data_IF_145727040444
#
_entry.id   IF_145727040444
#
_cell.length_a   1.000
_cell.length_b   1.000
_cell.length_c   1.000
_cell.angle_alpha   90.00
_cell.angle_beta   90.00
_cell.angle_gamma   90.00
#
_symmetry.space_group_name_H-M   'P 1'
#
loop_
_entity.id
_entity.type
_entity.pdbx_description
1 polymer ?
#
# COMPACT_ATOMS: atom_id res chain seq x y z
N UNK A 1 -29.81 -0.72 0.70
CA UNK A 1 -29.26 0.20 1.44
C UNK A 1 -28.29 1.02 0.53
N UNK A 2 -28.40 2.09 -0.49
CA UNK A 2 -27.51 3.19 -0.81
C UNK A 2 -26.42 3.00 -0.06
N UNK A 3 -25.21 2.82 -1.09
CA UNK A 3 -23.87 3.38 -0.74
C UNK A 3 -24.25 4.91 -0.08
N UNK A 4 -23.77 5.13 0.81
CA UNK A 4 -23.37 6.90 0.86
C UNK A 4 -22.12 7.27 -0.72
N UNK A 5 -23.14 7.79 -1.67
CA UNK A 5 -22.65 8.61 -2.72
C UNK A 5 -21.48 9.50 -1.10
N UNK A 6 -20.12 9.81 -1.77
CA UNK A 6 -19.64 10.97 -0.55
C UNK A 6 -20.87 12.35 -0.53
N UNK A 7 -20.44 13.05 0.51
CA UNK A 7 -21.51 14.04 0.64
C UNK A 7 -21.48 15.26 -0.03
N UNK A 8 -20.45 14.91 -1.32
CA UNK A 8 -20.72 16.29 -2.41
C UNK A 8 -20.80 15.40 -3.96
N UNK A 9 -20.76 13.69 -4.04
CA UNK A 9 -20.77 13.07 -5.17
C UNK A 9 -19.98 12.27 -6.03
N UNK A 10 -18.82 12.47 -5.13
CA UNK A 10 -17.09 11.95 -5.63
C UNK A 10 -17.28 10.38 -5.60
N UNK A 11 -16.84 9.60 -6.17
CA UNK A 11 -16.34 8.43 -6.42
C UNK A 11 -14.62 8.41 -5.60
N UNK A 12 -14.39 7.20 -4.74
CA UNK A 12 -13.29 6.84 -3.64
C UNK A 12 -12.96 5.47 -4.39
N UNK A 13 -11.89 5.55 -4.97
CA UNK A 13 -11.05 4.46 -5.65
C UNK A 13 -9.69 3.91 -4.49
N UNK A 14 -9.78 2.56 -4.06
CA UNK A 14 -8.71 2.30 -3.58
C UNK A 14 -8.42 1.13 -4.52
N UNK A 15 -6.90 1.79 -4.75
CA UNK A 15 -5.97 0.78 -5.81
C UNK A 15 -4.95 1.03 -5.32
N UNK A 16 -4.76 -0.65 -5.41
CA UNK A 16 -3.46 -1.62 -4.98
C UNK A 16 -3.01 -2.49 -5.72
N UNK A 17 -1.46 -2.75 -5.77
CA UNK A 17 -0.89 -4.00 -6.09
C UNK A 17 -1.22 -5.45 -5.51
N UNK A 18 -1.51 -6.21 -5.91
CA UNK A 18 -1.67 -7.57 -5.27
C UNK A 18 -0.68 -8.82 -5.47
N UNK A 19 -0.02 -9.79 -4.77
CA UNK A 19 0.23 -10.53 -4.67
C UNK A 19 -0.97 -12.10 -4.00
N UNK A 20 0.06 -12.75 -3.41
CA UNK A 20 -0.61 -13.95 -2.22
C UNK A 20 -1.09 -13.65 -0.80
N UNK A 21 -1.12 -12.32 0.06
CA UNK A 21 -1.29 -12.31 1.39
C UNK A 21 -3.08 -12.05 0.98
N UNK A 22 -3.54 -12.87 0.95
CA UNK A 22 -5.25 -12.99 0.89
C UNK A 22 -6.16 -13.13 2.05
N UNK A 23 -5.40 -13.26 3.19
CA UNK A 23 -5.84 -12.74 4.47
C UNK A 23 -5.84 -10.82 4.99
N UNK A 24 -4.50 -10.66 4.16
CA UNK A 24 -4.30 -8.93 4.06
C UNK A 24 -5.12 -8.27 3.20
N UNK A 25 -5.20 -9.06 2.20
CA UNK A 25 -6.32 -8.41 1.60
C UNK A 25 -7.82 -8.40 2.29
N UNK A 26 -8.11 -9.49 3.14
CA UNK A 26 -9.61 -9.47 3.25
C UNK A 26 -9.73 -8.44 4.38
N UNK A 27 -8.51 -8.44 5.40
CA UNK A 27 -8.51 -7.38 5.86
C UNK A 27 -8.99 -5.97 5.99
N UNK A 28 -8.15 -5.69 4.81
CA UNK A 28 -8.59 -4.39 3.84
C UNK A 28 -9.16 -3.96 3.23
N UNK A 29 -10.74 -5.04 2.39
CA UNK A 29 -11.53 -5.42 1.98
C UNK A 29 -12.60 -4.74 2.95
N UNK A 30 -12.45 -5.71 4.43
CA UNK A 30 -13.44 -5.44 5.44
C UNK A 30 -12.84 -4.11 6.02
N UNK A 31 -11.79 -3.42 6.28
CA UNK A 31 -11.91 -2.12 6.49
C UNK A 31 -12.42 -1.05 5.70
N UNK A 32 -12.21 -1.20 4.69
CA UNK A 32 -12.39 -0.50 3.62
C UNK A 32 -14.03 -0.04 3.40
N UNK A 33 -14.53 -1.44 3.27
CA UNK A 33 -15.66 -1.80 1.78
C UNK A 33 -16.92 -0.36 2.10
N UNK A 34 -17.21 0.04 3.43
CA UNK A 34 -17.76 0.95 3.56
C UNK A 34 -17.51 2.65 3.85
N UNK A 35 -16.20 2.63 3.05
CA UNK A 35 -15.78 3.93 2.79
C UNK A 35 -15.66 4.35 1.25
N UNK A 36 -15.04 3.63 0.70
CA UNK A 36 -14.68 3.21 -0.72
C UNK A 36 -15.39 2.99 -2.01
N UNK A 37 -15.60 3.67 -3.19
CA UNK A 37 -16.77 2.93 -3.86
C UNK A 37 -16.08 1.66 -4.76
N UNK A 38 -15.37 2.38 -5.38
CA UNK A 38 -14.64 1.19 -5.91
C UNK A 38 -12.70 0.14 -5.26
N UNK A 39 -12.50 -0.96 -5.47
CA UNK A 39 -11.26 -1.23 -5.11
C UNK A 39 -10.98 -1.74 -6.93
N UNK A 40 -9.34 -1.17 -7.12
CA UNK A 40 -8.86 -1.57 -8.11
C UNK A 40 -7.84 -2.76 -7.53
N UNK A 41 -7.57 -3.50 -7.93
CA UNK A 41 -7.07 -4.90 -7.41
C UNK A 41 -6.33 -5.25 -8.71
N UNK A 42 -4.84 -5.09 -8.79
CA UNK A 42 -4.13 -5.83 -9.68
C UNK A 42 -2.85 -6.89 -9.85
N UNK A 43 -3.09 -7.82 -10.10
CA UNK A 43 -2.62 -8.82 -10.11
C UNK A 43 -1.92 -9.27 -11.05
N UNK A 44 -0.70 -9.43 -11.08
CA UNK A 44 0.03 -9.92 -12.09
C UNK A 44 0.17 -11.92 -12.57
N UNK A 45 0.45 -12.56 -13.57
CA UNK A 45 0.71 -14.09 -13.58
C UNK A 45 2.45 -13.90 -13.54
N UNK A 46 3.23 -12.97 -13.32
CA UNK A 46 4.89 -13.04 -12.66
C UNK A 46 4.76 -12.67 -11.35
N UNK A 47 6.14 -13.30 -11.04
CA UNK A 47 6.81 -12.50 -9.75
C UNK A 47 7.72 -11.40 -9.94
N UNK A 48 8.13 -10.72 -9.28
CA UNK A 48 9.29 -9.23 -9.78
C UNK A 48 10.15 -10.01 -9.98
N UNK A 49 10.58 -11.99 -9.70
CA UNK A 49 11.57 -12.08 -10.33
C UNK A 49 11.12 -12.91 -11.95
N UNK A 50 10.37 -11.98 -12.11
CA UNK A 50 10.01 -12.98 -13.43
C UNK A 50 9.81 -14.16 -13.84
N UNK A 51 9.60 -15.29 -12.50
CA UNK A 51 8.76 -16.41 -12.34
C UNK A 51 7.40 -16.32 -12.64
N UNK A 52 7.12 -17.46 -13.36
CA UNK A 52 5.52 -17.35 -13.22
C UNK A 52 4.81 -17.62 -12.10
N UNK A 53 4.03 -17.17 -11.96
CA UNK A 53 2.86 -18.04 -10.64
C UNK A 53 1.39 -17.97 -10.93
N UNK A 54 0.86 -18.56 -10.22
CA UNK A 54 -0.56 -18.52 -10.24
C UNK A 54 -1.54 -17.16 -9.74
N UNK A 55 -2.49 -17.10 -10.00
CA UNK A 55 -3.58 -16.14 -9.61
C UNK A 55 -4.09 -16.50 -8.50
N UNK A 56 -3.22 -15.73 -7.65
CA UNK A 56 -4.09 -16.37 -6.13
C UNK A 56 -5.27 -15.65 -5.49
N UNK A 57 -5.78 -14.39 -6.00
CA UNK A 57 -7.35 -13.50 -5.91
C UNK A 57 -7.93 -14.30 -6.69
N UNK A 58 -7.87 -14.66 -8.08
CA UNK A 58 -8.41 -14.80 -9.41
C UNK A 58 -8.94 -16.23 -8.48
N UNK A 59 -8.29 -17.53 -8.07
CA UNK A 59 -8.44 -18.95 -7.66
C UNK A 59 -9.49 -19.01 -6.40
N UNK A 60 -9.21 -17.89 -5.54
CA UNK A 60 -9.46 -17.57 -4.61
C UNK A 60 -11.07 -16.62 -4.84
N UNK A 61 -11.46 -15.69 -5.89
CA UNK A 61 -12.13 -14.99 -5.82
C UNK A 61 -13.84 -15.42 -4.86
N UNK A 62 -14.03 -16.92 -5.10
CA UNK A 62 -15.42 -17.28 -4.60
C UNK A 62 -15.76 -16.44 -3.04
N UNK A 63 -14.55 -17.13 -2.25
CA UNK A 63 -13.98 -16.60 -1.15
C UNK A 63 -14.18 -14.93 -0.44
N UNK A 64 -13.98 -14.07 -1.78
CA UNK A 64 -14.24 -12.64 -1.22
C UNK A 64 -15.40 -12.34 -2.00
N UNK A 65 -16.97 -13.39 -2.13
CA UNK A 65 -17.86 -12.62 -3.17
C UNK A 65 -18.58 -11.82 -2.31
N UNK A 66 -18.51 -11.49 -1.00
CA UNK A 66 -19.56 -10.24 -0.46
C UNK A 66 -18.90 -9.06 -0.60
N UNK A 67 -17.70 -8.35 -1.37
CA UNK A 67 -17.08 -7.50 -1.92
C UNK A 67 -16.93 -7.44 -3.19
N UNK A 68 -17.06 -8.24 -4.19
CA UNK A 68 -17.05 -8.59 -5.75
C UNK A 68 -17.79 -7.22 -6.45
N UNK A 69 -19.20 -7.04 -5.88
CA UNK A 69 -19.76 -5.66 -6.29
C UNK A 69 -18.87 -4.32 -6.05
N UNK A 70 -17.58 -4.31 -5.57
CA UNK A 70 -16.98 -2.78 -5.58
C UNK A 70 -15.61 -3.21 -6.70
N UNK A 71 -15.26 -4.71 -6.54
CA UNK A 71 -13.38 -5.10 -7.07
C UNK A 71 -13.76 -4.70 -8.59
N UNK A 72 -12.80 -3.97 -9.17
CA UNK A 72 -12.30 -4.04 -10.45
C UNK A 72 -11.36 -5.23 -10.63
N UNK A 73 -10.73 -6.55 -10.90
CA UNK A 73 -9.78 -7.01 -11.18
C UNK A 73 -9.45 -6.86 -12.42
N UNK A 74 -7.87 -6.06 -12.40
CA UNK A 74 -6.97 -6.15 -13.46
C UNK A 74 -5.66 -6.99 -13.37
N UNK A 75 -5.96 -8.05 -14.11
CA UNK A 75 -5.35 -9.14 -14.77
C UNK A 75 -3.98 -8.79 -15.74
N UNK A 76 -2.36 -8.66 -15.05
CA UNK A 76 -1.35 -8.04 -16.11
C UNK A 76 -0.23 -9.21 -16.59
N UNK A 77 -0.27 -9.41 -17.59
CA UNK A 77 0.89 -9.94 -18.60
C UNK A 77 2.26 -9.20 -18.53
N UNK A 78 3.52 -9.38 -18.44
CA UNK A 78 4.48 -8.54 -18.55
C UNK A 78 5.04 -8.10 -20.59
N UNK A 79 4.97 -7.42 -20.64
CA UNK A 79 5.20 -7.60 -22.05
C UNK A 79 6.84 -8.24 -22.13
N UNK A 80 7.39 -8.54 -23.29
CA UNK A 80 8.87 -9.38 -23.96
C UNK A 80 9.56 -8.29 -24.27
N UNK A 81 10.66 -8.67 -23.85
CA UNK A 81 11.66 -7.19 -24.12
C UNK A 81 12.13 -6.79 -22.50
N UNK A 82 13.04 -5.58 -23.19
CA UNK A 82 13.36 -4.22 -22.10
C UNK A 82 12.16 -3.64 -21.60
N UNK A 83 11.87 -4.34 -20.14
CA UNK A 83 9.95 -3.37 -19.51
C UNK A 83 10.68 -2.22 -19.18
N UNK A 84 11.90 -2.01 -18.95
CA UNK A 84 12.37 -0.36 -18.12
C UNK A 84 12.05 0.35 -19.21
N UNK A 85 12.57 0.05 -20.53
CA UNK A 85 12.61 1.24 -21.83
C UNK A 85 10.87 1.12 -22.28
N UNK A 86 10.28 0.69 -21.87
CA UNK A 86 8.66 1.46 -21.53
C UNK A 86 7.79 1.90 -20.80
N UNK A 87 8.83 2.17 -20.02
CA UNK A 87 8.03 3.05 -18.34
C UNK A 87 8.48 4.60 -18.77
N UNK A 88 7.76 5.58 -17.94
CA UNK A 88 7.89 6.65 -17.56
C UNK A 88 8.53 7.38 -16.55
N UNK A 89 8.88 6.12 -15.34
CA UNK A 89 9.43 6.10 -14.24
C UNK A 89 11.23 5.57 -14.87
N UNK A 90 12.13 5.61 -13.82
CA UNK A 90 13.50 5.39 -14.18
C UNK A 90 13.70 4.07 -12.49
N UNK A 91 13.35 2.99 -13.03
CA UNK A 91 13.40 1.45 -12.17
C UNK A 91 14.63 1.60 -11.73
N UNK A 92 15.26 1.04 -10.51
CA UNK A 92 16.71 0.42 -10.08
C UNK A 92 17.27 -0.68 -11.13
N UNK A 93 16.40 -1.62 -11.42
CA UNK A 93 16.67 -2.74 -12.59
C UNK A 93 15.33 -3.20 -12.04
N UNK A 94 15.47 -4.26 -13.28
CA UNK A 94 14.32 -5.16 -13.52
C UNK A 94 13.27 -5.13 -12.48
N UNK A 95 13.73 -6.01 -11.01
CA UNK A 95 12.60 -6.47 -10.25
C UNK A 95 11.77 -5.26 -10.02
N UNK A 96 12.19 -3.69 -9.94
CA UNK A 96 11.92 -2.52 -9.99
C UNK A 96 10.76 -2.03 -10.96
N UNK A 97 11.63 -2.97 -12.25
CA UNK A 97 10.75 -1.99 -13.37
C UNK A 97 8.92 -2.97 -13.66
N UNK A 98 9.25 -4.30 -13.17
CA UNK A 98 7.85 -5.18 -13.20
C UNK A 98 7.42 -4.85 -12.04
N UNK A 99 7.64 -3.85 -10.71
CA UNK A 99 6.43 -3.33 -9.79
C UNK A 99 6.12 -2.41 -10.40
N UNK A 100 7.17 -1.18 -11.07
CA UNK A 100 6.67 -0.26 -12.06
C UNK A 100 5.46 -0.12 -12.69
N UNK A 101 5.73 -1.20 -13.71
CA UNK A 101 4.76 -1.52 -14.58
C UNK A 101 3.35 -2.06 -13.95
N UNK A 102 3.35 -3.19 -12.95
CA UNK A 102 2.50 -3.36 -12.76
C UNK A 102 1.42 -2.13 -11.77
N UNK A 103 2.13 -1.84 -11.32
CA UNK A 103 1.93 -0.24 -10.46
C UNK A 103 0.70 0.53 -11.28
N UNK A 104 1.43 0.52 -12.61
CA UNK A 104 0.60 2.02 -13.76
C UNK A 104 -0.45 0.67 -14.25
N UNK A 105 -0.93 -0.50 -14.15
CA UNK A 105 -1.90 -1.10 -15.02
C UNK A 105 -3.28 -0.56 -14.19
N UNK A 106 -2.93 -0.12 -12.66
CA UNK A 106 -3.87 0.57 -12.03
C UNK A 106 -5.07 1.67 -13.15
N UNK A 107 -3.88 2.57 -14.01
CA UNK A 107 -4.97 3.26 -14.79
C UNK A 107 -6.45 2.62 -15.58
N UNK A 108 -6.05 1.03 -15.71
CA UNK A 108 -7.61 0.16 -16.68
C UNK A 108 -8.24 0.14 -15.55
N UNK A 109 -8.24 0.26 -14.49
CA UNK A 109 -9.46 0.31 -13.61
C UNK A 109 -10.05 1.64 -13.02
N UNK A 110 -9.59 2.70 -14.07
CA UNK A 110 -10.11 4.27 -13.92
C UNK A 110 -10.61 4.57 -14.73
N UNK A 111 -11.28 4.00 -15.60
CA UNK A 111 -11.99 4.03 -17.39
C UNK A 111 -12.96 5.28 -17.13
N UNK A 112 -14.24 5.15 -15.57
CA UNK A 112 -15.30 5.60 -15.45
C UNK A 112 -14.52 6.90 -14.70
N UNK A 113 -13.41 6.92 -13.90
CA UNK A 113 -13.16 7.95 -12.72
C UNK A 113 -13.51 9.37 -13.65
N UNK A 114 -13.98 10.62 -12.75
CA UNK A 114 -14.48 12.27 -13.40
C UNK A 114 -13.39 12.53 -12.83
N UNK A 115 -13.06 14.07 -12.67
CA UNK A 115 -11.86 14.89 -12.85
C UNK A 115 -11.53 14.97 -10.97
N UNK A 116 -12.82 14.57 -10.71
CA UNK A 116 -12.74 15.07 -8.95
C UNK A 116 -12.87 13.86 -7.80
N UNK A 117 -12.62 12.54 -8.42
CA UNK A 117 -12.86 11.43 -7.80
C UNK A 117 -11.52 11.46 -7.75
N UNK A 118 -11.29 10.65 -6.26
CA UNK A 118 -9.99 10.67 -5.31
C UNK A 118 -9.91 8.98 -5.51
N UNK A 119 -8.38 9.08 -6.13
CA UNK A 119 -7.57 7.92 -5.88
C UNK A 119 -6.48 7.68 -5.35
N UNK A 120 -7.04 6.33 -4.29
CA UNK A 120 -5.74 6.24 -3.35
C UNK A 120 -4.90 5.51 -4.05
N UNK A 121 -3.62 5.55 -4.30
CA UNK A 121 -2.50 4.14 -4.73
C UNK A 121 -1.86 4.42 -3.57
N UNK A 122 -1.50 2.58 -2.97
CA UNK A 122 -1.01 1.76 -2.01
C UNK A 122 -0.39 0.39 -2.84
N UNK A 123 0.57 -0.42 -1.77
CA UNK A 123 0.20 -1.42 -1.40
C UNK A 123 -0.56 -2.48 -0.60
N UNK A 124 -0.96 -3.44 -0.94
CA UNK A 124 -2.19 -4.60 -0.47
C UNK A 124 -1.88 -4.82 1.50
N UNK A 125 -0.44 -4.22 1.97
CA UNK A 125 -0.19 -4.31 3.11
C UNK A 125 -0.08 -2.97 3.89
N UNK A 126 -0.72 -1.95 3.36
CA UNK A 126 -0.88 -0.54 3.24
C UNK A 126 -2.06 -0.27 3.46
N UNK A 127 -3.09 -0.37 4.81
CA UNK A 127 -4.28 -0.61 5.14
C UNK A 127 -4.63 0.80 6.13
N UNK A 128 -5.37 1.61 5.34
CA UNK A 128 -6.05 2.78 5.88
C UNK A 128 -6.94 2.43 6.21
N UNK A 129 -6.76 3.11 7.92
CA UNK A 129 -7.87 3.16 8.91
C UNK A 129 -9.21 3.87 8.18
N UNK A 130 -10.19 3.37 8.31
CA UNK A 130 -11.68 3.63 7.91
C UNK A 130 -11.98 5.17 8.69
N UNK A 131 -11.43 5.60 9.64
CA UNK A 131 -11.86 6.68 10.33
C UNK A 131 -10.96 7.96 9.92
N UNK A 132 -9.88 7.66 9.21
CA UNK A 132 -8.81 8.14 9.21
C UNK A 132 -8.67 8.94 7.60
N UNK A 133 -9.40 7.85 7.08
CA UNK A 133 -9.38 7.74 5.52
C UNK A 133 -11.00 9.40 5.73
N UNK A 134 -12.10 8.95 6.15
CA UNK A 134 -12.76 9.63 6.63
C UNK A 134 -12.87 10.86 7.18
N UNK A 135 -11.59 11.08 7.72
CA UNK A 135 -10.89 12.59 8.29
C UNK A 135 -10.47 13.28 7.08
N UNK A 136 -9.40 12.68 6.64
CA UNK A 136 -8.70 13.32 5.21
C UNK A 136 -9.32 13.50 4.58
N UNK A 137 -10.73 13.27 4.18
CA UNK A 137 -11.27 12.89 2.73
C UNK A 137 -12.75 14.65 3.40
N UNK A 138 -12.91 14.40 4.36
CA UNK A 138 -13.96 15.35 5.49
C UNK A 138 -12.98 16.98 5.70
N UNK A 139 -11.75 16.91 5.62
CA UNK A 139 -10.97 18.37 5.88
C UNK A 139 -10.15 18.28 4.52
N UNK A 140 -9.83 17.79 3.53
CA UNK A 140 -9.16 18.05 2.46
C UNK A 140 -9.51 19.02 1.62
N UNK A 141 -8.47 19.80 1.25
CA UNK A 141 -8.88 21.06 0.29
C UNK A 141 -8.64 20.27 -1.06
N UNK A 142 -9.40 20.75 -2.41
CA UNK A 142 -9.19 20.64 -3.85
C UNK A 142 -7.55 20.49 -4.39
N UNK A 143 -7.69 19.62 -4.86
CA UNK A 143 -5.98 19.59 -5.32
C UNK A 143 -4.83 18.99 -4.62
N UNK A 144 -5.22 18.70 -3.16
CA UNK A 144 -4.16 18.19 -2.35
C UNK A 144 -3.85 17.02 -2.82
N UNK A 145 -2.51 16.79 -2.41
CA UNK A 145 -1.85 15.34 -2.86
C UNK A 145 -1.85 15.11 -0.78
N UNK A 146 -2.85 14.22 -0.54
CA UNK A 146 -2.67 13.58 1.07
C UNK A 146 -1.68 12.27 0.97
N UNK A 147 -1.12 12.09 1.66
CA UNK A 147 -0.04 11.21 2.10
C UNK A 147 -0.32 10.44 3.50
N UNK A 148 -0.63 9.00 3.64
CA UNK A 148 -1.01 8.24 4.61
C UNK A 148 0.09 8.04 5.26
N UNK A 149 0.67 8.35 6.67
CA UNK A 149 1.95 7.84 7.02
C UNK A 149 1.79 6.90 8.09
N UNK A 150 2.18 5.66 8.33
CA UNK A 150 1.66 4.55 8.81
C UNK A 150 2.62 4.17 10.10
N UNK A 151 2.23 3.31 11.08
CA UNK A 151 2.64 2.39 11.99
C UNK A 151 2.60 1.01 11.37
N UNK A 152 4.44 0.69 11.58
CA UNK A 152 4.66 -0.87 10.68
C UNK A 152 4.33 -1.82 11.42
N UNK A 153 4.07 -2.92 11.23
CA UNK A 153 3.99 -4.05 11.77
C UNK A 153 4.46 -5.36 10.84
N UNK A 154 5.18 -6.12 12.27
CA UNK A 154 6.14 -6.82 11.88
C UNK A 154 6.05 -8.22 12.48
N UNK A 155 6.31 -9.85 12.32
CA UNK A 155 6.44 -10.93 12.92
C UNK A 155 4.95 -11.26 13.07
N UNK A 156 4.34 -10.96 14.18
CA UNK A 156 2.78 -11.04 14.34
C UNK A 156 2.42 -9.51 14.23
N UNK A 157 0.94 -9.61 13.65
CA UNK A 157 0.00 -8.53 13.67
C UNK A 157 -0.17 -7.59 14.79
N UNK A 158 0.03 -7.70 15.98
CA UNK A 158 0.31 -7.11 16.80
C UNK A 158 1.61 -6.39 17.59
N UNK A 159 2.60 -6.26 17.06
CA UNK A 159 4.17 -6.71 16.70
C UNK A 159 4.45 -5.04 15.71
N UNK A 160 4.38 -3.63 16.47
CA UNK A 160 4.65 -2.77 16.24
C UNK A 160 6.33 -1.90 16.04
N UNK A 161 6.79 -1.69 15.59
CA UNK A 161 8.03 -1.08 15.30
C UNK A 161 7.82 -0.12 16.15
N UNK A 162 9.13 -0.24 17.05
CA UNK A 162 9.91 1.36 17.79
C UNK A 162 10.04 2.73 16.73
N UNK A 163 9.72 3.39 16.95
CA UNK A 163 10.36 5.17 16.77
C UNK A 163 10.57 5.05 15.24
N UNK A 164 9.24 4.18 14.68
CA UNK A 164 9.55 4.47 12.82
C UNK A 164 8.02 4.46 12.56
N UNK A 165 8.19 5.49 11.33
CA UNK A 165 6.52 5.44 10.65
C UNK A 165 7.11 4.94 9.43
N UNK A 166 6.08 4.85 8.79
CA UNK A 166 6.42 4.76 7.10
C UNK A 166 5.84 5.51 6.42
N UNK A 167 6.83 6.72 6.08
CA UNK A 167 6.51 7.90 5.19
C UNK A 167 6.05 7.43 4.12
N UNK A 168 6.35 6.20 3.14
CA UNK A 168 6.03 5.83 1.81
C UNK A 168 4.60 5.34 1.67
N UNK A 169 3.85 5.27 2.56
CA UNK A 169 2.38 4.92 2.92
C UNK A 169 1.16 5.18 2.00
N UNK A 170 0.15 4.88 1.90
CA UNK A 170 -0.84 5.48 0.57
C UNK A 170 -0.18 6.98 -0.18
N UNK A 171 -1.04 7.23 -0.93
CA UNK A 171 -1.36 8.80 -1.61
C UNK A 171 -2.33 8.40 -1.77
N UNK A 172 -3.19 9.83 -1.73
CA UNK A 172 -4.56 10.12 -2.10
C UNK A 172 -4.34 11.47 -3.17
N UNK A 173 -5.05 11.83 -4.55
CA UNK A 173 -4.96 12.42 -5.10
C UNK A 173 -6.82 12.48 -5.77
N UNK A 174 -6.88 13.78 -6.25
CA UNK A 174 -7.85 14.03 -7.58
C UNK A 174 -7.53 13.46 -8.42
N UNK A 175 -8.31 12.93 -8.97
CA UNK A 175 -8.10 12.17 -10.53
C UNK A 175 -7.45 13.09 -12.09
N UNK A 176 -8.04 14.33 -11.48
CA UNK A 176 -7.79 15.40 -12.85
C UNK A 176 -6.39 15.77 -12.43
N UNK A 177 -5.29 15.57 -11.27
CA UNK A 177 -3.94 15.74 -11.33
C UNK A 177 -3.29 14.36 -10.81
N UNK A 178 -3.79 13.29 -11.36
CA UNK A 178 -3.32 11.88 -11.57
C UNK A 178 -1.92 11.98 -12.13
N UNK A 179 -0.78 11.82 -11.65
CA UNK A 179 0.25 11.73 -12.63
C UNK A 179 0.23 10.01 -13.98
N UNK A 180 -0.71 9.10 -13.13
CA UNK A 180 -0.09 7.65 -13.06
C UNK A 180 0.43 7.22 -11.51
N UNK A 181 -0.08 5.99 -11.55
CA UNK A 181 0.02 5.43 -9.92
C UNK A 181 1.83 5.07 -9.96
N UNK A 182 2.89 4.70 -10.28
CA UNK A 182 4.05 4.97 -9.99
C UNK A 182 4.92 6.94 -9.75
N UNK A 183 4.42 7.32 -10.58
CA UNK A 183 4.98 8.87 -10.28
C UNK A 183 3.77 8.86 -8.61
N UNK A 184 2.94 8.91 -8.99
CA UNK A 184 2.30 9.35 -7.43
C UNK A 184 2.89 8.30 -6.22
N UNK A 185 2.92 7.36 -6.04
CA UNK A 185 3.95 6.27 -5.39
C UNK A 185 4.93 7.50 -5.46
N UNK A 186 6.02 7.36 -5.97
CA UNK A 186 7.43 8.06 -6.49
C UNK A 186 7.52 9.61 -5.38
N UNK A 187 6.13 10.11 -5.44
CA UNK A 187 5.82 11.40 -4.34
C UNK A 187 6.91 11.21 -2.67
N UNK A 188 7.50 12.40 -2.47
CA UNK A 188 8.53 12.23 -1.23
C UNK A 188 7.58 13.42 -1.04
N UNK A 189 7.48 12.97 1.16
CA UNK A 189 7.20 13.90 1.95
C UNK A 189 7.71 15.07 2.60
N UNK A 190 8.84 14.84 2.11
CA UNK A 190 10.32 15.53 2.02
C UNK A 190 11.33 15.86 1.70
N UNK A 191 11.88 16.56 1.05
CA UNK A 191 12.70 15.66 -0.22
C UNK A 191 14.19 16.07 0.21
N UNK A 192 14.49 16.88 1.37
CA UNK A 192 15.74 16.68 2.26
C UNK A 192 15.52 17.39 4.02
N UNK A 193 15.98 16.37 4.46
CA UNK A 193 15.87 16.10 5.96
C UNK A 193 17.03 17.46 6.50
N UNK A 194 18.07 17.66 5.71
CA UNK A 194 19.20 19.07 5.76
C UNK A 194 18.42 20.26 5.77
N UNK A 195 17.43 20.51 5.41
CA UNK A 195 16.62 21.61 5.47
C UNK A 195 15.68 21.80 6.76
N UNK A 196 15.62 20.50 7.33
CA UNK A 196 14.55 20.61 8.66
C UNK A 196 12.83 20.75 7.86
N UNK A 197 12.07 21.11 9.09
CA UNK A 197 10.64 21.03 8.97
C UNK A 197 10.05 22.81 8.76
N UNK A 198 10.15 23.24 7.66
CA UNK A 198 10.13 25.10 7.72
C UNK A 198 9.75 24.83 6.01
N UNK A 199 9.15 26.11 5.89
CA UNK A 199 8.11 26.27 4.59
C UNK A 199 9.18 26.42 3.59
N UNK A 200 10.25 26.62 3.81
CA UNK A 200 11.56 25.99 2.29
C UNK A 200 11.58 25.25 2.34
N UNK A 201 11.51 24.06 2.75
CA UNK A 201 11.80 22.80 2.36
C UNK A 201 10.32 22.23 2.27
N UNK A 202 9.50 22.56 2.52
CA UNK A 202 8.23 22.36 2.13
C UNK A 202 7.73 22.74 0.81
N UNK A 203 7.96 24.11 0.41
CA UNK A 203 8.13 24.44 -1.09
C UNK A 203 9.07 23.60 -2.12
N UNK A 204 10.89 23.52 -1.83
CA UNK A 204 11.76 22.57 -2.11
C UNK A 204 10.68 21.14 -2.55
N UNK A 205 10.60 20.40 -1.83
CA UNK A 205 9.81 19.34 -1.82
C UNK A 205 8.71 18.89 -2.69
N UNK A 206 8.23 19.89 -3.12
CA UNK A 206 6.85 20.35 -3.78
C UNK A 206 7.69 20.61 -5.40
N UNK A 207 8.41 21.38 -5.52
CA UNK A 207 9.67 21.80 -6.74
C UNK A 207 9.89 20.19 -7.16
N UNK A 208 10.42 19.29 -6.17
CA UNK A 208 11.10 18.25 -6.58
C UNK A 208 10.22 17.60 -6.84
N UNK A 209 8.90 17.12 -6.18
CA UNK A 209 7.72 16.45 -7.19
C UNK A 209 7.28 16.97 -8.30
N UNK A 210 7.02 18.15 -8.42
CA UNK A 210 6.56 18.85 -9.70
C UNK A 210 7.37 18.07 -10.52
N UNK A 211 9.08 18.83 -10.80
CA UNK A 211 9.94 18.42 -11.92
C UNK A 211 10.10 17.03 -12.19
N UNK A 212 9.94 16.26 -11.16
CA UNK A 212 10.37 14.90 -11.11
C UNK A 212 8.72 14.09 -11.60
N UNK A 213 7.91 14.16 -10.54
CA UNK A 213 6.87 13.16 -10.97
C UNK A 213 5.36 14.04 -11.21
N UNK A 214 5.70 15.19 -11.77
CA UNK A 214 4.71 15.96 -12.80
C UNK A 214 3.61 16.53 -11.26
N UNK A 215 3.67 16.23 -10.08
CA UNK A 215 2.87 16.50 -9.23
C UNK A 215 3.28 17.99 -8.54
N UNK A 216 2.60 19.12 -8.63
CA UNK A 216 2.80 20.44 -7.93
C UNK A 216 1.89 20.58 -6.95
N UNK A 217 1.02 19.43 -6.41
CA UNK A 217 -0.12 19.59 -5.44
C UNK A 217 0.38 19.77 -4.08
N UNK A 218 -0.48 20.50 -3.27
CA UNK A 218 0.15 21.05 -1.65
C UNK A 218 0.00 19.55 -1.20
N UNK A 219 1.39 19.19 -0.36
CA UNK A 219 1.34 18.08 0.30
C UNK A 219 0.96 18.01 1.97
N UNK A 220 -0.24 17.66 1.98
CA UNK A 220 -0.95 16.95 3.32
C UNK A 220 -0.38 15.58 3.84
N UNK A 221 -0.40 15.85 5.04
CA UNK A 221 0.57 14.30 6.39
C UNK A 221 -0.47 14.06 6.61
N UNK A 222 -1.26 12.51 6.82
CA UNK A 222 -2.13 12.15 8.06
C UNK A 222 -1.49 11.39 8.70
N UNK A 223 -0.92 11.41 9.99
CA UNK A 223 -0.16 10.35 10.88
C UNK A 223 -0.97 9.70 11.58
N UNK A 224 -0.16 8.44 11.56
CA UNK A 224 -1.06 7.42 12.21
C UNK A 224 -2.35 6.69 11.53
N UNK A 225 -1.99 7.02 10.48
CA UNK A 225 -3.56 6.86 9.42
C UNK A 225 -4.10 5.04 9.19
N UNK A 226 -3.50 4.11 9.71
CA UNK A 226 -3.50 2.61 9.62
C UNK A 226 -2.56 2.23 9.97
N UNK A 227 -2.29 0.91 9.10
CA UNK A 227 -1.04 -0.10 9.54
C UNK A 227 -0.36 -0.54 8.11
N UNK A 228 0.76 -0.54 8.14
CA UNK A 228 1.46 -1.43 7.67
C UNK A 228 1.85 -2.54 7.85
N UNK A 229 1.56 -3.73 7.19
CA UNK A 229 1.55 -5.06 7.56
C UNK A 229 2.91 -5.46 6.93
N UNK A 230 4.12 -5.39 6.98
CA UNK A 230 4.97 -5.81 5.95
C UNK A 230 5.32 -7.68 5.88
N UNK A 231 5.20 -8.49 7.46
CA UNK A 231 5.76 -9.66 7.06
C UNK A 231 4.50 -10.33 8.45
N UNK A 232 3.97 -10.37 8.24
CA UNK A 232 2.67 -11.16 9.25
C UNK A 232 2.47 -12.75 9.11
N UNK A 233 2.67 -13.40 10.12
CA UNK A 233 2.80 -14.79 10.22
C UNK A 233 4.25 -15.68 10.79
N UNK A 234 4.68 -15.15 11.70
CA UNK A 234 5.92 -15.25 12.33
C UNK A 234 7.26 -16.23 11.22
N UNK A 235 8.36 -16.66 11.53
CA UNK A 235 9.55 -16.97 11.05
C UNK A 235 9.36 -17.50 9.28
N UNK A 236 8.25 -18.68 9.43
CA UNK A 236 8.44 -19.20 8.17
C UNK A 236 7.93 -18.06 7.06
N UNK A 237 6.79 -17.37 7.39
CA UNK A 237 6.52 -16.30 6.30
C UNK A 237 7.24 -15.33 5.98
N UNK A 238 8.14 -14.67 7.01
CA UNK A 238 9.19 -14.21 6.89
C UNK A 238 10.31 -14.46 5.95
N UNK A 239 10.68 -15.76 6.16
CA UNK A 239 11.39 -16.44 5.55
C UNK A 239 10.95 -16.57 3.63
N UNK A 240 10.01 -17.10 3.67
CA UNK A 240 9.12 -16.99 2.26
C UNK A 240 9.28 -15.85 1.46
N UNK A 241 8.38 -14.77 1.81
CA UNK A 241 8.80 -13.26 1.85
C UNK A 241 10.40 -12.80 1.36
N UNK A 242 11.03 -12.25 2.07
CA UNK A 242 12.21 -12.24 1.79
C UNK A 242 13.10 -13.36 1.14
N UNK A 243 12.95 -14.42 0.88
CA UNK A 243 13.15 -15.34 -0.37
C UNK A 243 12.71 -14.66 -1.96
N UNK A 244 11.48 -14.11 -1.97
CA UNK A 244 10.74 -13.94 -2.89
C UNK A 244 11.10 -12.50 -3.26
N UNK A 245 11.46 -11.23 -2.37
CA UNK A 245 12.05 -10.12 -2.77
C UNK A 245 13.50 -9.51 -2.80
N UNK A 246 14.08 -10.48 -1.71
CA UNK A 246 15.54 -10.48 -2.01
C UNK A 246 16.57 -11.14 -2.51
N UNK A 247 17.39 -10.87 -3.55
CA UNK A 247 18.75 -11.42 -4.19
C UNK A 247 19.74 -11.76 -2.69
N UNK A 248 20.37 -12.44 -3.12
CA UNK A 248 21.50 -13.14 -2.28
C UNK A 248 21.75 -12.39 -0.73
N UNK A 249 21.37 -10.51 -0.91
CA UNK A 249 21.95 -10.38 0.71
C UNK A 249 21.34 -10.55 1.89
N UNK A 250 20.03 -10.46 1.44
CA UNK A 250 19.63 -11.09 2.63
C UNK A 250 19.06 -11.72 3.10
N UNK A 251 19.17 -12.87 2.92
CA UNK A 251 18.77 -14.53 2.75
C UNK A 251 20.53 -14.83 3.75
N UNK A 252 21.26 -13.41 3.74
CA UNK A 252 22.23 -14.36 4.30
C UNK A 252 22.39 -13.07 6.07
N UNK A 253 21.19 -12.92 6.28
CA UNK A 253 20.81 -12.26 7.85
C UNK A 253 20.80 -13.69 8.72
N UNK A 254 20.93 -13.17 10.25
CA UNK A 254 20.89 -14.27 11.01
C UNK A 254 19.57 -14.77 11.31
N UNK A 255 18.72 -13.54 11.34
CA UNK A 255 17.14 -13.45 11.48
C UNK A 255 17.04 -14.76 10.11
N UNK A 256 17.27 -14.73 9.17
CA UNK A 256 16.55 -15.37 8.34
C UNK A 256 16.91 -17.29 8.37
N UNK A 257 18.29 -16.85 9.05
CA UNK A 257 18.88 -18.28 9.40
C UNK A 257 18.71 -19.13 10.44
N UNK A 258 18.12 -18.43 11.92
CA UNK A 258 17.73 -18.52 12.89
C UNK A 258 16.37 -18.11 13.53
N UNK A 259 15.36 -18.82 13.92
CA UNK A 259 14.09 -18.56 14.63
C UNK A 259 14.63 -17.87 15.91
N UNK A 260 15.53 -18.03 16.35
CA UNK A 260 15.87 -17.44 17.44
C UNK A 260 16.50 -16.07 17.39
N UNK A 261 17.15 -15.97 16.64
CA UNK A 261 17.58 -14.71 15.97
C UNK A 261 16.82 -13.71 16.01
N UNK A 262 15.71 -14.31 14.62
CA UNK A 262 14.08 -13.38 14.10
C UNK A 262 13.47 -12.66 15.95
N UNK A 263 13.12 -13.85 16.37
CA UNK A 263 12.24 -13.26 17.72
C UNK A 263 13.25 -12.55 18.49
N UNK A 264 14.14 -12.68 18.84
CA UNK A 264 15.33 -11.76 19.78
C UNK A 264 15.35 -10.29 18.71
N UNK A 265 15.41 -9.94 17.29
CA UNK A 265 15.46 -8.85 16.95
C UNK A 265 13.97 -8.04 16.94
N UNK A 266 12.84 -9.16 16.85
CA UNK A 266 11.45 -8.42 16.65
C UNK A 266 11.51 -7.86 18.43
N UNK A 267 11.71 -8.54 19.64
CA UNK A 267 11.37 -8.43 21.11
C UNK A 267 12.55 -6.97 21.31
N UNK A 268 13.59 -6.51 20.51
CA UNK A 268 14.23 -5.70 20.57
C UNK A 268 13.69 -4.33 19.97
N UNK A 269 13.04 -4.34 18.39
CA UNK A 269 12.81 -3.71 17.70
C UNK A 269 11.24 -3.27 17.57
N UNK A 270 10.50 -4.31 18.14
CA UNK A 270 9.16 -3.94 18.53
C UNK A 270 8.38 -4.09 20.01
N UNK A 271 7.08 -3.34 19.98
CA UNK A 271 5.94 -3.45 21.16
C UNK A 271 5.24 -3.99 20.58
N UNK A 272 4.73 -5.14 21.76
CA UNK A 272 3.11 -5.56 21.49
C UNK A 272 2.29 -4.08 21.64
N UNK A 273 1.42 -4.39 20.94
CA UNK A 273 -0.10 -3.57 20.83
C UNK A 273 -1.16 -4.18 21.76
N UNK A 274 -1.99 -3.71 22.04
CA UNK A 274 -3.14 -4.34 22.56
C UNK A 274 -4.56 -4.24 20.94
N UNK A 275 -4.47 -5.52 21.16
CA UNK A 275 -5.71 -5.93 20.45
C UNK A 275 -7.01 -4.52 19.91
N UNK A 276 -7.64 -3.90 20.25
CA UNK A 276 -7.68 -2.90 20.20
C UNK A 276 -7.44 -1.94 19.17
N UNK A 277 -6.20 -1.80 19.04
CA UNK A 277 -5.39 -1.06 18.26
C UNK A 277 -4.92 -1.59 16.71
N UNK A 278 -5.86 -2.92 16.28
CA UNK A 278 -5.58 -3.26 15.09
C UNK A 278 -6.90 -3.14 14.28
N UNK A 279 -6.65 -3.50 13.22
CA UNK A 279 -7.77 -3.89 12.42
C UNK A 279 -8.99 -4.40 13.05
N UNK A 280 -10.43 -3.98 12.96
CA UNK A 280 -12.04 -4.41 13.86
C UNK A 280 -12.03 -6.06 12.75
N UNK A 281 -11.82 -6.32 12.14
CA UNK A 281 -11.42 -7.65 11.61
C UNK A 281 -10.42 -8.47 12.16
N UNK A 282 -9.60 -8.18 12.55
CA UNK A 282 -8.53 -9.21 13.36
C UNK A 282 -9.11 -9.17 15.10
N UNK A 283 -9.67 -8.19 15.11
CA UNK A 283 -10.04 -7.91 16.13
C UNK A 283 -11.25 -9.23 16.74
N UNK A 284 -11.91 -9.48 15.51
CA UNK A 284 -13.05 -10.25 15.58
C UNK A 284 -12.79 -11.60 15.41
N UNK A 285 -11.27 -11.71 14.58
CA UNK A 285 -11.03 -13.00 14.54
C UNK A 285 -9.66 -13.23 14.92
N UNK A 286 -9.43 -13.67 16.37
CA UNK A 286 -7.94 -13.47 16.80
C UNK A 286 -7.56 -14.69 16.67
N UNK A 287 -7.87 -15.69 16.64
CA UNK A 287 -6.94 -16.85 16.52
C UNK A 287 -6.86 -16.92 15.40
N UNK A 288 -7.62 -16.55 14.30
CA UNK A 288 -6.89 -16.77 12.81
C UNK A 288 -5.22 -16.06 12.69
N UNK A 289 -5.34 -14.81 13.52
CA UNK A 289 -4.36 -13.50 13.35
C UNK A 289 -3.14 -14.28 14.07
N UNK A 290 -3.43 -14.75 15.44
CA UNK A 290 -2.29 -15.25 16.35
C UNK A 290 -2.41 -14.36 17.56
N UNK A 291 -3.30 -13.58 17.40
CA UNK A 291 -3.91 -12.63 18.85
C UNK A 291 -4.01 -13.29 19.53
N UNK A 292 -3.81 -13.54 20.55
CA UNK A 292 -4.13 -14.43 22.03
C UNK A 292 -4.28 -13.16 23.04
N UNK A 293 -4.80 -13.22 23.57
CA UNK A 293 -5.27 -11.68 24.94
C UNK A 293 -4.70 -11.61 25.91
#
# INVERSE_FOLDING_TARGET
MLGLLGEDGRVIYDCFTFYNELDLLEVRLHELYDVVDRFVLVEAKQTFQGKPKPLHFNDNKAAFARYADKITHIVVDFPEGDLAAGLTTRPQNDKWARQHYQRDQISRGLTDAAPDDLIIVSDVDEIISAQKLREAIRTRRPHDLTIFEMPIYTGLVNRRVKNTMWEKGPRMIEFSDFPGAEHLRLTKMCASMRLGNNPLSRFYTRYQNYMLQHVPNRIRIIPNSGWHMTSIGGWDRFREKMGAISGNDRANCEEFRSQQAFEKSLAESTTVVHASELPKFIQSNPERFGVFA
#
